data_IF_998564653859
#
_entry.id   IF_998564653859
#
_cell.length_a   1.000
_cell.length_b   1.000
_cell.length_c   1.000
_cell.angle_alpha   90.00
_cell.angle_beta   90.00
_cell.angle_gamma   90.00
#
_symmetry.space_group_name_H-M   'P 1'
#
loop_
_entity.id
_entity.type
_entity.pdbx_description
1 polymer ?
#
# COMPACT_ATOMS: atom_id res chain seq x y z
N UNK A 1 -18.44 6.65 16.08
CA UNK A 1 -18.23 7.88 15.89
C UNK A 1 -17.91 8.81 15.14
N UNK A 2 -17.96 9.78 14.74
CA UNK A 2 -17.64 10.52 13.09
C UNK A 2 -16.22 10.29 13.22
N UNK A 3 -16.01 10.87 14.59
CA UNK A 3 -14.42 11.00 14.94
C UNK A 3 -13.44 9.94 14.68
N UNK A 4 -13.90 9.25 15.08
CA UNK A 4 -13.19 7.47 15.00
C UNK A 4 -13.19 7.07 13.94
N UNK A 5 -14.03 6.72 13.04
CA UNK A 5 -14.36 6.95 11.46
C UNK A 5 -13.32 7.80 10.73
N UNK A 6 -12.77 8.61 10.75
CA UNK A 6 -12.15 9.39 10.09
C UNK A 6 -10.76 8.82 10.39
N UNK A 7 -10.62 8.63 11.69
CA UNK A 7 -9.12 8.39 11.88
C UNK A 7 -8.89 7.02 11.88
N UNK A 8 -9.81 5.81 12.09
CA UNK A 8 -9.55 5.14 11.39
C UNK A 8 -9.29 4.91 9.85
N UNK A 9 -10.53 5.63 8.82
CA UNK A 9 -9.77 6.01 7.60
C UNK A 9 -8.11 6.27 7.15
N UNK A 10 -8.04 7.39 8.22
CA UNK A 10 -6.50 7.83 7.72
C UNK A 10 -5.40 6.71 8.66
N UNK A 11 -5.90 5.98 9.07
CA UNK A 11 -4.73 4.49 9.74
C UNK A 11 -4.48 3.68 8.81
N UNK A 12 -5.74 3.45 8.04
CA UNK A 12 -5.90 2.64 6.85
C UNK A 12 -5.27 3.23 5.54
N UNK A 13 -5.82 4.09 5.47
CA UNK A 13 -5.11 5.02 3.82
C UNK A 13 -2.90 4.95 4.06
N UNK A 14 -2.79 5.11 5.52
CA UNK A 14 -1.49 5.41 5.68
C UNK A 14 -0.98 4.34 6.02
N UNK A 15 -1.57 2.72 5.79
CA UNK A 15 -0.98 1.40 5.51
C UNK A 15 -0.30 1.40 3.95
N UNK A 16 -1.54 2.06 3.17
CA UNK A 16 -1.38 1.92 1.63
C UNK A 16 0.07 2.72 1.65
N UNK A 17 0.27 3.99 1.55
CA UNK A 17 0.80 5.13 1.73
C UNK A 17 2.67 4.09 1.93
N UNK A 18 2.74 3.77 3.37
CA UNK A 18 3.53 3.07 4.22
C UNK A 18 4.22 1.86 3.31
N UNK A 19 3.76 1.21 2.52
CA UNK A 19 3.70 0.25 1.50
C UNK A 19 4.80 0.60 0.48
N UNK A 20 4.20 1.84 0.21
CA UNK A 20 4.62 2.55 -0.99
C UNK A 20 5.89 3.06 -0.90
N UNK A 21 6.50 3.27 0.61
CA UNK A 21 7.43 4.06 0.84
C UNK A 21 8.89 3.58 1.17
N UNK A 22 8.65 2.74 0.19
CA UNK A 22 10.42 1.93 0.13
C UNK A 22 10.90 1.65 -0.91
N UNK A 23 11.94 1.93 -1.24
CA UNK A 23 12.32 1.53 -2.94
C UNK A 23 12.25 -0.21 -3.01
N UNK A 24 12.75 -0.60 -2.08
CA UNK A 24 12.87 -2.36 -1.76
C UNK A 24 11.44 -2.32 -2.73
N UNK A 25 10.59 -2.42 -1.82
CA UNK A 25 9.13 -2.44 -1.65
C UNK A 25 8.33 -1.69 -3.20
N UNK A 26 9.13 -1.21 -4.03
CA UNK A 26 8.29 -0.56 -5.03
C UNK A 26 9.24 -1.36 -6.34
N UNK A 27 10.46 -1.94 -5.75
CA UNK A 27 11.18 -2.80 -6.73
C UNK A 27 10.23 -4.35 -6.81
N UNK A 28 9.43 -4.44 -5.61
CA UNK A 28 8.80 -5.99 -5.53
C UNK A 28 7.84 -5.45 -6.22
N UNK A 29 6.93 -4.78 -6.26
CA UNK A 29 5.87 -4.40 -7.38
C UNK A 29 6.30 -4.56 -8.93
N UNK A 30 6.97 -3.65 -8.65
CA UNK A 30 7.92 -3.79 -10.50
C UNK A 30 7.86 -5.52 -11.17
N UNK A 31 8.46 -6.39 -9.94
CA UNK A 31 8.56 -7.65 -10.64
C UNK A 31 7.07 -8.17 -10.78
N UNK A 32 6.33 -8.21 -9.87
CA UNK A 32 4.89 -8.68 -9.70
C UNK A 32 3.74 -7.85 -10.91
N UNK A 33 4.33 -6.60 -11.38
CA UNK A 33 3.54 -6.66 -12.73
C UNK A 33 3.45 -7.76 -13.50
N UNK A 34 4.49 -8.25 -14.02
CA UNK A 34 4.42 -9.87 -14.77
C UNK A 34 3.59 -10.83 -14.66
N UNK A 35 3.16 -10.74 -13.31
CA UNK A 35 2.62 -11.85 -12.86
C UNK A 35 2.81 -12.38 -11.70
N UNK A 36 2.29 -13.48 -11.16
CA UNK A 36 2.36 -14.04 -9.81
C UNK A 36 3.40 -14.81 -9.81
N UNK A 37 4.87 -15.08 -8.69
CA UNK A 37 5.71 -14.70 -8.62
C UNK A 37 6.00 -15.16 -7.27
N UNK A 38 6.98 -16.76 -7.27
CA UNK A 38 7.14 -17.51 -5.76
C UNK A 38 7.74 -16.76 -4.99
N UNK A 39 7.92 -16.88 -3.45
CA UNK A 39 8.89 -15.76 -2.70
C UNK A 39 10.10 -16.20 -3.47
N UNK A 40 10.66 -17.18 -3.60
CA UNK A 40 12.09 -17.77 -4.13
C UNK A 40 12.66 -16.71 -5.38
N UNK A 41 11.75 -16.33 -6.13
CA UNK A 41 11.93 -15.78 -7.30
C UNK A 41 12.59 -14.63 -7.27
N UNK A 42 11.80 -13.67 -5.89
CA UNK A 42 11.60 -12.47 -5.84
C UNK A 42 13.03 -12.55 -5.18
N UNK A 43 13.37 -13.00 -4.50
CA UNK A 43 14.06 -13.24 -3.36
C UNK A 43 15.77 -12.52 -4.13
N UNK A 44 15.91 -13.00 -4.89
CA UNK A 44 17.26 -13.31 -5.53
C UNK A 44 17.36 -12.06 -6.05
N UNK A 45 17.02 -11.17 -7.27
CA UNK A 45 16.99 -10.21 -7.68
C UNK A 45 17.15 -8.81 -6.85
N UNK A 46 17.05 -9.14 -5.76
CA UNK A 46 16.58 -7.73 -4.85
C UNK A 46 17.92 -8.13 -3.85
N UNK A 47 18.76 -8.93 -3.61
CA UNK A 47 19.60 -9.38 -2.43
C UNK A 47 19.18 -9.30 -1.41
N UNK A 48 17.82 -9.64 -0.93
CA UNK A 48 17.41 -9.64 0.12
C UNK A 48 17.71 -10.97 0.99
N UNK A 49 17.24 -11.23 2.34
CA UNK A 49 17.04 -12.28 3.20
C UNK A 49 16.08 -12.95 3.22
N UNK A 50 16.13 -13.94 3.30
CA UNK A 50 14.45 -14.16 3.64
C UNK A 50 13.65 -13.61 4.38
N UNK A 51 14.19 -13.45 5.44
CA UNK A 51 13.55 -12.25 6.92
C UNK A 51 12.93 -11.29 6.34
N UNK A 52 13.99 -10.74 5.40
CA UNK A 52 13.77 -9.19 4.92
C UNK A 52 13.05 -9.21 3.87
N UNK A 53 12.59 -10.10 3.32
CA UNK A 53 11.73 -10.11 1.71
C UNK A 53 10.33 -10.53 2.94
N UNK A 54 10.22 -11.19 3.68
CA UNK A 54 9.14 -11.69 4.37
C UNK A 54 8.78 -10.50 5.40
N UNK A 55 9.53 -9.52 5.59
CA UNK A 55 9.48 -8.29 6.08
C UNK A 55 8.65 -7.10 5.52
N UNK A 56 9.04 -7.31 4.09
CA UNK A 56 8.78 -6.28 2.70
C UNK A 56 7.40 -6.99 2.71
N UNK A 57 7.31 -7.83 2.21
CA UNK A 57 5.99 -8.79 1.95
C UNK A 57 4.46 -8.84 3.15
N UNK A 58 5.12 -8.59 4.28
CA UNK A 58 3.83 -8.47 5.22
C UNK A 58 3.37 -7.26 4.85
N UNK A 59 3.97 -5.90 4.57
CA UNK A 59 3.46 -4.84 4.67
C UNK A 59 2.91 -4.58 3.76
N UNK A 60 3.52 -5.13 2.50
CA UNK A 60 2.15 -5.22 1.40
C UNK A 60 1.61 -5.66 1.36
N UNK A 61 1.39 -7.08 1.71
CA UNK A 61 -0.02 -7.66 1.86
C UNK A 61 -1.40 -7.33 3.44
N UNK A 62 -0.63 -6.67 3.99
CA UNK A 62 -1.27 -5.64 4.70
C UNK A 62 -1.54 -4.52 4.04
N UNK A 63 -0.94 -3.87 3.12
CA UNK A 63 -1.91 -2.28 2.71
C UNK A 63 -3.15 -3.48 1.76
N UNK A 64 -2.88 -4.22 1.28
CA UNK A 64 -4.01 -4.65 0.18
C UNK A 64 -3.47 -4.81 -1.47
N UNK A 65 -2.06 -4.17 -1.51
CA UNK A 65 -1.76 -3.94 -2.60
C UNK A 65 -1.63 -5.77 -3.26
N UNK A 66 -0.80 -6.11 -2.61
CA UNK A 66 -0.51 -7.71 -2.71
C UNK A 66 -1.21 -8.43 -2.06
N UNK A 67 -1.60 -9.68 -2.87
CA UNK A 67 -2.23 -11.16 -2.31
C UNK A 67 -1.25 -12.14 -2.17
N UNK A 68 -1.41 -13.38 -1.28
CA UNK A 68 0.20 -14.34 -1.30
C UNK A 68 -1.71 -15.42 -1.06
N UNK A 69 -0.75 -16.84 -2.02
CA UNK A 69 -1.59 -17.50 -1.19
C UNK A 69 -0.29 -18.84 -1.25
N UNK A 70 -1.02 -19.62 -0.35
CA UNK A 70 0.00 -20.93 -0.08
C UNK A 70 0.19 -22.11 -0.99
N UNK A 71 1.07 -22.71 -2.12
CA UNK A 71 0.99 -23.88 -2.28
C UNK A 71 2.30 -24.72 -2.05
N UNK A 72 1.61 -26.04 -0.80
CA UNK A 72 2.62 -26.58 -0.01
C UNK A 72 3.47 -25.73 0.81
N UNK A 73 5.00 -25.63 0.46
CA UNK A 73 6.20 -25.21 1.08
C UNK A 73 6.12 -23.43 0.81
N UNK A 74 5.57 -23.23 -0.39
CA UNK A 74 5.71 -22.05 -1.07
C UNK A 74 4.99 -21.53 -1.37
N UNK A 75 5.43 -19.98 -0.98
CA UNK A 75 4.07 -18.66 -0.95
C UNK A 75 4.29 -18.35 -2.57
N UNK A 76 3.35 -17.67 -2.68
CA UNK A 76 3.01 -17.07 -4.10
C UNK A 76 2.51 -15.85 -3.69
N UNK A 77 3.16 -14.50 -4.59
CA UNK A 77 2.72 -13.38 -4.30
C UNK A 77 2.29 -12.76 -5.79
N UNK A 78 0.74 -12.53 -5.59
CA UNK A 78 0.60 -11.02 -6.91
C UNK A 78 0.36 -9.90 -6.71
N UNK A 79 -0.03 -8.70 -7.78
CA UNK A 79 -0.79 -7.54 -7.26
C UNK A 79 -1.97 -7.64 -7.32
N UNK A 80 -3.06 -7.13 -6.57
CA UNK A 80 -4.15 -7.32 -6.20
C UNK A 80 -4.92 -6.18 -7.02
N UNK A 81 -5.89 -6.42 -8.55
CA UNK A 81 -6.57 -5.23 -8.74
C UNK A 81 -7.62 -4.66 -7.83
N UNK A 82 -8.31 -5.12 -7.04
CA UNK A 82 -9.09 -4.49 -5.83
C UNK A 82 -8.07 -3.46 -5.16
N UNK A 83 -7.17 -4.07 -4.72
CA UNK A 83 -6.11 -3.37 -3.44
C UNK A 83 -5.86 -2.26 -4.63
N UNK A 84 -5.04 -2.62 -5.99
CA UNK A 84 -5.06 -0.79 -6.42
C UNK A 84 -5.95 -0.04 -6.58
N UNK A 85 -7.28 -0.48 -7.21
CA UNK A 85 -8.46 0.62 -7.49
C UNK A 85 -8.67 0.79 -6.15
N UNK A 86 -8.59 0.55 -4.73
CA UNK A 86 -8.40 1.12 -3.13
C UNK A 86 -7.73 2.46 -3.20
N UNK A 87 -6.75 1.95 -3.10
CA UNK A 87 -5.51 2.79 -3.43
C UNK A 87 -5.17 3.67 -4.29
N UNK A 88 -5.89 4.01 -5.39
CA UNK A 88 -6.52 5.01 -6.09
C UNK A 88 -7.38 6.04 -5.30
N UNK A 89 -8.38 5.49 -5.02
CA UNK A 89 -9.84 5.87 -4.27
C UNK A 89 -9.37 6.76 -3.06
N UNK A 90 -8.08 5.93 -2.31
CA UNK A 90 -7.69 6.91 -1.36
C UNK A 90 -7.10 7.81 -1.90
N UNK A 91 -5.81 7.94 -2.81
CA UNK A 91 -5.82 8.66 -3.09
C UNK A 91 -6.30 10.26 -3.80
N UNK A 92 -7.26 10.09 -3.64
CA UNK A 92 -8.26 10.78 -4.79
C UNK A 92 -9.14 11.62 -4.05
N UNK A 93 -9.53 10.88 -2.59
CA UNK A 93 -10.43 11.33 -1.66
C UNK A 93 -9.42 11.73 -1.01
N UNK A 94 -7.83 11.75 -0.78
CA UNK A 94 -7.26 12.40 0.39
C UNK A 94 -7.13 13.60 -0.64
N UNK A 95 -6.52 14.19 -2.06
CA UNK A 95 -5.74 14.85 -2.60
C UNK A 95 -7.21 15.82 -3.33
N UNK A 96 -8.30 15.27 -3.40
CA UNK A 96 -9.36 16.38 -4.24
C UNK A 96 -10.23 17.55 -3.53
N UNK A 97 -9.61 18.70 -3.78
CA UNK A 97 -10.00 20.02 -2.77
C UNK A 97 -11.45 19.82 -3.06
N UNK A 98 -11.59 20.21 -1.72
CA UNK A 98 -12.94 20.66 -1.08
C UNK A 98 -13.55 21.99 -1.40
N UNK A 99 -14.48 22.71 -2.11
CA UNK A 99 -14.30 24.19 -2.14
C UNK A 99 -15.16 24.49 -1.71
N UNK A 100 -15.84 23.85 -1.08
CA UNK A 100 -16.73 24.50 0.19
C UNK A 100 -16.06 24.84 1.62
N UNK A 101 -15.23 24.36 1.69
CA UNK A 101 -14.33 24.75 3.24
C UNK A 101 -13.63 25.92 2.43
N UNK A 102 -14.25 26.67 3.60
CA UNK A 102 -12.37 28.26 3.26
C UNK A 102 -11.87 28.04 4.67
N UNK A 103 -10.83 29.33 4.15
CA UNK A 103 -9.81 29.41 5.66
C UNK A 103 -10.73 30.24 6.88
N UNK A 104 -10.57 29.49 7.84
CA UNK A 104 -11.48 30.05 9.03
C UNK A 104 -10.47 30.48 10.05
N UNK A 105 -9.03 30.53 9.38
CA UNK A 105 -7.92 32.05 10.33
C UNK A 105 -8.35 33.22 10.26
N UNK A 106 -8.94 33.83 11.31
CA UNK A 106 -9.30 35.28 11.03
C UNK A 106 -7.95 36.20 10.40
N UNK A 107 -6.75 35.88 10.18
CA UNK A 107 -5.83 36.32 9.46
C UNK A 107 -6.19 36.64 8.30
N UNK A 108 -6.32 35.47 7.68
CA UNK A 108 -6.92 35.54 6.11
C UNK A 108 -8.35 36.07 5.89
N UNK A 109 -8.73 36.36 6.16
CA UNK A 109 -10.11 37.09 6.45
C UNK A 109 -9.97 38.26 5.61
N UNK A 110 -8.78 38.67 5.26
CA UNK A 110 -8.67 40.06 5.19
C UNK A 110 -8.47 40.39 3.58
#
# INVERSE_FOLDING_TARGET
HWNALIEQLEQESARVFKALCDPKRLAILEQLRSGEKCACVLQEPMDLTQSGLSYHMKILCDSGLVVSRQEGKWTHYRLSETGKDEAVELLLALTTPNTERVCECPACDK
#
